data_IF_363415951125
#
_entry.id   IF_363415951125
#
_cell.length_a   1.000
_cell.length_b   1.000
_cell.length_c   1.000
_cell.angle_alpha   90.00
_cell.angle_beta   90.00
_cell.angle_gamma   90.00
#
_symmetry.space_group_name_H-M   'P 1'
#
loop_
_entity.id
_entity.type
_entity.pdbx_description
1 polymer ?
#
# COMPACT_ATOMS: atom_id res chain seq x y z
N UNK A 1 45.85 16.48 -10.17
CA UNK A 1 44.42 16.64 -10.15
C UNK A 1 43.92 15.07 -10.59
N UNK A 2 43.31 15.10 -9.06
CA UNK A 2 42.51 13.77 -9.49
C UNK A 2 40.73 14.34 -9.47
N UNK A 3 39.87 13.64 -10.53
CA UNK A 3 38.66 13.95 -11.00
C UNK A 3 38.13 13.24 -9.77
N UNK A 4 37.19 13.80 -8.95
CA UNK A 4 36.85 12.81 -7.68
C UNK A 4 35.54 12.54 -9.27
N UNK A 5 35.41 11.19 -9.44
CA UNK A 5 34.12 11.03 -9.97
C UNK A 5 33.02 11.03 -9.10
N UNK A 6 31.92 11.67 -9.34
CA UNK A 6 30.77 12.31 -8.70
C UNK A 6 30.03 10.86 -9.25
N UNK A 7 29.78 9.42 -8.23
CA UNK A 7 29.00 8.60 -8.08
C UNK A 7 28.07 8.92 -7.79
N UNK A 8 27.12 9.13 -8.64
CA UNK A 8 25.48 9.25 -7.92
C UNK A 8 25.20 8.57 -7.48
N UNK A 9 24.12 8.24 -6.35
CA UNK A 9 23.50 7.62 -5.73
C UNK A 9 23.02 6.83 -6.60
N UNK A 10 23.34 5.44 -6.37
CA UNK A 10 22.15 4.46 -7.48
C UNK A 10 20.69 4.71 -6.75
N UNK A 11 20.29 4.76 -7.69
CA UNK A 11 18.39 5.26 -6.93
C UNK A 11 18.38 3.61 -6.32
N UNK A 12 18.07 3.82 -5.12
CA UNK A 12 17.72 1.91 -4.78
C UNK A 12 16.56 1.57 -5.54
N UNK A 13 16.72 0.56 -6.90
CA UNK A 13 15.67 0.43 -7.33
C UNK A 13 14.39 -0.36 -6.41
N UNK A 14 13.48 0.22 -6.54
CA UNK A 14 11.86 -0.29 -5.68
C UNK A 14 11.65 -1.68 -6.37
N UNK A 15 10.83 -2.58 -5.65
CA UNK A 15 10.38 -3.49 -6.46
C UNK A 15 9.90 -3.56 -8.10
N UNK A 16 10.16 -4.37 -8.93
CA UNK A 16 9.27 -4.16 -10.32
C UNK A 16 8.02 -4.13 -9.78
N UNK A 17 7.16 -3.25 -11.15
CA UNK A 17 6.02 -2.23 -11.02
C UNK A 17 5.49 -3.86 -11.47
N UNK A 18 5.33 -4.44 -12.29
CA UNK A 18 4.27 -5.80 -12.39
C UNK A 18 4.41 -6.74 -10.74
N UNK A 19 5.46 -7.24 -10.14
CA UNK A 19 5.46 -7.63 -8.74
C UNK A 19 4.31 -7.01 -7.81
N UNK A 20 4.96 -6.28 -8.08
CA UNK A 20 3.43 -4.92 -6.99
C UNK A 20 2.21 -4.89 -7.92
N UNK A 21 2.14 -4.65 -9.35
CA UNK A 21 0.46 -4.84 -9.64
C UNK A 21 0.51 -6.26 -9.05
N UNK A 22 0.89 -7.46 -9.02
CA UNK A 22 0.21 -9.07 -8.80
C UNK A 22 0.17 -8.93 -7.16
N UNK A 23 0.40 -8.33 -6.66
CA UNK A 23 0.93 -8.27 -4.98
C UNK A 23 -0.79 -7.63 -5.00
N UNK A 24 -1.22 -6.42 -5.84
CA UNK A 24 -2.29 -5.95 -5.33
C UNK A 24 -3.73 -6.91 -5.53
N UNK A 25 -3.64 -7.38 -6.86
CA UNK A 25 -4.77 -8.69 -7.01
C UNK A 25 -4.50 -9.38 -6.30
N UNK A 26 -3.48 -10.06 -5.77
CA UNK A 26 -3.66 -11.20 -4.97
C UNK A 26 -4.46 -10.97 -3.52
N UNK A 27 -3.51 -9.96 -3.15
CA UNK A 27 -4.39 -9.68 -1.73
C UNK A 27 -5.69 -8.67 -2.11
N UNK A 28 -6.49 -8.46 -3.52
CA UNK A 28 -7.62 -8.56 -3.39
C UNK A 28 -8.42 -9.58 -3.51
N UNK A 29 -8.12 -10.58 -3.89
CA UNK A 29 -8.43 -11.67 -4.11
C UNK A 29 -8.10 -12.61 -2.46
N UNK A 30 -7.82 -12.22 -1.61
CA UNK A 30 -7.61 -12.92 -0.57
C UNK A 30 -7.81 -11.86 0.83
N UNK A 31 -9.15 -11.13 0.09
CA UNK A 31 -9.21 -10.30 1.50
C UNK A 31 -8.04 -9.72 2.56
N UNK A 32 -7.07 -9.76 2.32
CA UNK A 32 -5.06 -8.44 2.66
C UNK A 32 -4.87 -10.00 3.22
N UNK A 33 -5.39 -11.49 3.05
CA UNK A 33 -4.56 -12.39 3.76
C UNK A 33 -3.05 -12.18 3.02
N UNK A 34 -2.24 -12.09 3.46
CA UNK A 34 -0.78 -12.24 3.08
C UNK A 34 0.05 -12.32 4.04
N UNK A 35 1.30 -13.31 3.82
CA UNK A 35 2.11 -13.75 5.39
C UNK A 35 3.03 -12.56 4.94
N UNK A 36 3.84 -11.93 6.30
CA UNK A 36 4.69 -10.91 5.78
C UNK A 36 6.05 -11.66 5.30
N UNK A 37 5.99 -13.42 5.33
CA UNK A 37 7.35 -14.15 4.65
C UNK A 37 7.12 -14.14 3.24
N UNK A 38 6.06 -14.25 2.48
CA UNK A 38 5.46 -14.29 1.35
C UNK A 38 5.61 -12.72 0.55
N UNK A 39 5.70 -11.67 1.33
CA UNK A 39 5.05 -9.99 1.05
C UNK A 39 6.75 -9.86 0.74
N UNK A 40 7.53 -10.33 1.61
CA UNK A 40 9.26 -9.45 1.78
C UNK A 40 9.90 -10.61 0.42
N UNK A 41 9.45 -11.93 0.15
CA UNK A 41 10.23 -12.77 -1.12
C UNK A 41 9.65 -11.99 -2.20
N UNK A 42 8.54 -11.57 -2.43
CA UNK A 42 8.18 -10.90 -3.50
C UNK A 42 8.53 -9.38 -3.49
N UNK A 43 8.72 -8.61 -2.82
CA UNK A 43 9.38 -7.34 -2.72
C UNK A 43 10.39 -7.28 -2.65
N UNK A 44 11.09 -8.18 -2.21
CA UNK A 44 12.72 -7.82 -1.75
C UNK A 44 12.87 -7.41 -0.44
N UNK A 45 13.77 -7.29 0.24
CA UNK A 45 14.00 -6.76 1.31
C UNK A 45 13.29 -5.14 1.37
N UNK A 46 12.96 -4.67 2.93
CA UNK A 46 12.54 -3.90 2.69
C UNK A 46 13.47 -2.83 3.47
N UNK A 47 13.53 -1.49 2.56
CA UNK A 47 14.58 -0.33 3.22
C UNK A 47 14.50 0.29 4.76
N UNK A 48 13.63 -0.24 5.54
CA UNK A 48 13.30 0.38 6.57
C UNK A 48 11.87 -0.37 7.05
N UNK A 49 12.05 -1.29 8.79
CA UNK A 49 10.70 -2.08 8.83
C UNK A 49 11.06 -1.13 10.36
N UNK A 50 9.55 -0.23 10.47
CA UNK A 50 8.90 -0.24 11.68
C UNK A 50 8.14 -1.18 12.53
N UNK A 51 8.27 -1.04 13.79
CA UNK A 51 7.34 -1.90 14.53
C UNK A 51 6.69 -1.12 15.78
N UNK A 52 5.50 -1.41 16.03
CA UNK A 52 5.05 -0.67 17.41
C UNK A 52 3.66 -2.30 17.20
N UNK A 53 3.78 -2.42 19.24
CA UNK A 53 2.69 -3.33 19.77
C UNK A 53 1.58 -2.56 19.70
N UNK A 54 0.83 -3.19 19.82
CA UNK A 54 -0.95 -2.37 19.65
C UNK A 54 -1.75 -3.77 20.40
N UNK A 55 -2.33 -2.66 21.28
CA UNK A 55 -3.43 -3.87 21.94
C UNK A 55 -4.32 -4.60 21.22
N UNK A 56 -4.51 -5.40 21.45
CA UNK A 56 -5.61 -6.32 20.34
C UNK A 56 -6.80 -5.88 21.07
N UNK A 57 -8.03 -5.71 20.17
CA UNK A 57 -9.19 -4.94 20.17
C UNK A 57 -10.80 -5.96 21.12
N UNK A 58 -10.05 -7.58 20.92
CA UNK A 58 -10.93 -8.98 20.43
C UNK A 58 -10.45 -9.52 21.91
N UNK A 59 -9.00 -9.47 22.29
CA UNK A 59 -8.84 -10.34 23.34
C UNK A 59 -7.90 -9.60 24.43
N UNK A 60 -8.76 -9.75 25.77
CA UNK A 60 -8.26 -8.26 26.35
C UNK A 60 -6.58 -9.19 27.12
N UNK A 61 -5.99 -8.59 27.61
CA UNK A 61 -4.75 -8.33 27.82
C UNK A 61 -3.67 -8.87 26.65
N UNK A 62 -4.28 -9.25 25.60
CA UNK A 62 -3.56 -9.74 24.06
C UNK A 62 -2.61 -8.12 23.48
N UNK A 63 -1.41 -8.11 23.42
CA UNK A 63 -0.40 -7.22 22.78
C UNK A 63 -0.31 -8.14 20.80
N UNK A 64 -0.77 -7.56 20.40
CA UNK A 64 -0.64 -7.52 18.99
C UNK A 64 1.04 -6.62 18.48
N UNK A 65 1.56 -6.87 16.73
CA UNK A 65 2.45 -5.99 16.23
C UNK A 65 2.11 -5.86 14.85
N UNK A 66 1.93 -4.19 14.85
CA UNK A 66 1.71 -3.34 13.31
C UNK A 66 3.68 -3.59 13.05
N UNK A 67 3.68 -3.83 12.09
CA UNK A 67 4.54 -3.31 11.24
C UNK A 67 4.56 -2.59 10.08
N UNK A 68 5.43 -1.69 9.83
CA UNK A 68 5.38 -0.91 8.21
C UNK A 68 6.71 -1.08 7.86
N UNK A 69 6.50 -1.68 6.61
CA UNK A 69 7.64 -2.08 5.73
C UNK A 69 7.64 -0.93 4.63
N UNK A 70 8.81 -0.28 4.83
CA UNK A 70 8.95 0.71 3.74
C UNK A 70 9.93 0.04 2.81
N UNK A 71 9.48 0.58 1.21
CA UNK A 71 10.01 0.29 0.20
C UNK A 71 10.21 1.65 -0.68
N UNK A 72 11.12 1.85 -1.79
CA UNK A 72 11.10 3.26 -2.70
C UNK A 72 9.90 3.29 -3.26
N UNK A 73 9.09 4.21 -2.49
CA UNK A 73 7.97 4.34 -3.28
C UNK A 73 6.93 3.26 -2.91
N UNK A 74 6.75 2.65 -1.85
CA UNK A 74 5.86 1.78 -1.16
C UNK A 74 6.05 1.17 0.23
N UNK A 75 4.53 1.74 0.62
CA UNK A 75 4.31 1.63 2.10
C UNK A 75 3.44 0.30 2.55
N UNK A 76 4.11 -0.90 3.13
CA UNK A 76 2.83 -2.32 3.64
C UNK A 76 2.90 -2.02 4.82
N UNK A 77 1.78 -1.56 5.39
CA UNK A 77 1.14 -1.37 6.62
C UNK A 77 0.48 -3.63 7.13
N UNK A 78 1.38 -3.68 7.78
CA UNK A 78 0.92 -5.43 8.48
C UNK A 78 0.35 -5.64 9.97
N UNK A 79 -0.31 -6.78 9.86
CA UNK A 79 -1.06 -6.59 11.38
C UNK A 79 0.03 -8.28 11.70
N UNK A 80 0.24 -8.43 12.91
CA UNK A 80 0.93 -9.47 13.33
C UNK A 80 0.35 -9.64 14.41
N UNK A 81 -0.67 -11.32 14.41
CA UNK A 81 -1.46 -11.84 15.66
C UNK A 81 -0.79 -11.91 16.26
N UNK A 82 -0.95 -11.85 17.83
CA UNK A 82 0.26 -12.77 18.60
C UNK A 82 -0.27 -13.91 18.68
N UNK A 83 0.61 -15.13 18.83
CA UNK A 83 0.60 -16.15 19.26
C UNK A 83 -0.10 -17.04 17.66
N UNK A 84 -0.20 -16.57 16.85
CA UNK A 84 -1.06 -16.89 15.36
C UNK A 84 -0.22 -16.90 13.85
N UNK A 85 0.02 -18.05 13.15
CA UNK A 85 0.61 -17.25 12.11
C UNK A 85 0.21 -16.74 11.10
N UNK A 86 -1.06 -16.25 11.24
CA UNK A 86 -1.89 -15.07 10.62
C UNK A 86 -1.45 -13.57 10.44
N UNK A 87 -1.26 -13.28 9.45
CA UNK A 87 -0.65 -12.11 9.18
C UNK A 87 -1.97 -11.01 8.26
N UNK A 88 -2.09 -9.69 8.64
CA UNK A 88 -2.66 -9.57 7.77
C UNK A 88 -2.52 -7.96 7.00
N UNK A 89 -2.19 -8.28 5.45
CA UNK A 89 -1.99 -6.40 4.92
C UNK A 89 -3.34 -5.42 5.30
N UNK A 90 -2.99 -4.64 5.95
CA UNK A 90 -3.96 -3.86 6.68
C UNK A 90 -4.42 -2.95 5.70
N UNK A 91 -2.96 -2.15 4.91
CA UNK A 91 -2.75 -1.53 4.01
C UNK A 91 -1.46 -1.39 3.04
N UNK A 92 -1.80 -0.78 1.61
CA UNK A 92 -0.57 -1.15 0.93
C UNK A 92 -0.80 0.34 0.21
N UNK A 93 0.44 1.59 0.58
CA UNK A 93 0.62 2.66 -0.37
C UNK A 93 1.79 2.57 -1.45
N UNK A 94 0.94 2.90 -2.46
CA UNK A 94 2.06 3.27 -3.59
C UNK A 94 2.11 5.58 -3.38
N UNK A 95 3.51 5.54 -3.76
CA UNK A 95 3.69 7.04 -3.73
C UNK A 95 4.09 7.66 -5.36
N UNK A 96 5.25 6.50 -5.51
CA UNK A 96 5.99 6.51 -6.69
C UNK A 96 5.19 6.38 -7.91
N UNK A 97 5.53 7.25 -8.93
CA UNK A 97 5.33 6.98 -10.16
C UNK A 97 5.72 6.05 -11.25
N UNK A 98 6.71 5.50 -10.72
CA UNK A 98 7.44 3.68 -11.10
C UNK A 98 6.67 3.21 -11.00
N UNK A 99 4.99 3.22 -10.46
CA UNK A 99 4.35 1.60 -10.55
C UNK A 99 2.85 2.27 -11.15
N UNK A 100 2.03 1.17 -11.63
CA UNK A 100 0.88 1.56 -12.23
C UNK A 100 0.19 -0.09 -11.65
N UNK A 101 -1.18 0.84 -11.21
CA UNK A 101 -2.11 -0.09 -10.74
C UNK A 101 -2.52 -1.61 -11.97
N UNK A 102 -3.21 -2.58 -11.18
CA UNK A 102 -3.89 -3.75 -12.01
C UNK A 102 -4.87 -3.15 -12.79
N UNK A 103 -5.53 -1.93 -12.76
CA UNK A 103 -6.32 -0.84 -13.29
C UNK A 103 -5.86 -0.08 -14.31
N UNK A 104 -4.41 -0.14 -14.16
CA UNK A 104 -4.05 1.24 -15.23
C UNK A 104 -3.91 2.49 -14.89
N UNK A 105 -3.74 2.54 -13.25
CA UNK A 105 -3.06 4.47 -12.78
C UNK A 105 -2.16 4.05 -12.11
N UNK A 106 -1.90 5.28 -11.87
CA UNK A 106 -0.56 5.32 -11.55
C UNK A 106 -0.34 7.08 -11.03
N UNK A 107 0.65 7.34 -10.03
CA UNK A 107 1.13 8.49 -9.30
C UNK A 107 1.43 9.59 -10.24
N UNK A 108 0.28 10.79 -10.18
CA UNK A 108 0.92 11.35 -10.96
C UNK A 108 -0.83 11.95 -12.40
N UNK A 109 -0.95 10.75 -12.45
CA UNK A 109 -2.58 10.61 -13.36
C UNK A 109 -3.37 11.63 -12.58
N UNK A 110 -4.22 12.45 -13.48
CA UNK A 110 -4.62 13.45 -13.83
C UNK A 110 -6.02 13.14 -12.90
N UNK A 111 -6.64 13.86 -12.34
CA UNK A 111 -8.13 13.49 -11.63
C UNK A 111 -8.82 12.80 -12.71
N UNK A 112 -9.38 13.34 -13.61
CA UNK A 112 -10.16 13.23 -15.03
C UNK A 112 -9.64 11.90 -15.20
N UNK A 113 -8.62 11.40 -14.90
CA UNK A 113 -8.00 10.02 -15.42
C UNK A 113 -8.65 8.84 -14.90
N UNK A 114 -8.64 9.61 -13.44
CA UNK A 114 -8.89 8.36 -12.65
C UNK A 114 -10.49 7.98 -12.32
N UNK A 115 -11.33 9.16 -12.77
CA UNK A 115 -12.81 9.35 -12.70
C UNK A 115 -13.02 8.35 -14.55
N UNK A 116 -12.46 8.43 -15.30
CA UNK A 116 -12.66 8.03 -16.49
C UNK A 116 -12.14 6.33 -16.42
N UNK A 117 -11.31 6.18 -15.82
CA UNK A 117 -11.08 4.67 -15.54
C UNK A 117 -12.16 3.78 -14.48
N UNK A 118 -11.63 4.14 -13.48
CA UNK A 118 -12.53 3.96 -12.16
C UNK A 118 -14.31 4.52 -11.85
N UNK A 119 -14.43 5.21 -12.74
CA UNK A 119 -15.85 5.87 -12.37
C UNK A 119 -16.13 6.48 -11.05
N UNK A 120 -17.21 7.23 -10.94
CA UNK A 120 -17.40 8.14 -9.53
C UNK A 120 -16.83 6.85 -8.31
N UNK A 121 -16.35 8.04 -7.44
CA UNK A 121 -16.10 7.15 -6.17
C UNK A 121 -17.51 7.09 -5.57
N UNK A 122 -17.67 5.77 -4.73
CA UNK A 122 -18.00 5.91 -3.34
C UNK A 122 -18.15 6.97 -2.42
N UNK A 123 -17.43 7.64 -2.53
CA UNK A 123 -17.02 8.58 -1.15
C UNK A 123 -16.06 9.93 -2.07
N UNK A 124 -16.26 10.69 -1.30
CA UNK A 124 -15.46 11.83 -1.46
C UNK A 124 -15.14 12.46 -0.60
N UNK A 125 -13.88 12.91 -0.01
CA UNK A 125 -13.61 13.78 1.36
C UNK A 125 -12.60 14.74 0.47
N UNK A 126 -13.31 16.08 0.16
CA UNK A 126 -12.21 17.17 -0.51
C UNK A 126 -11.59 17.61 0.63
N UNK A 127 -11.32 17.86 2.23
CA UNK A 127 -10.86 18.12 3.30
C UNK A 127 -9.40 17.85 2.71
N UNK A 128 -9.02 16.39 2.60
CA UNK A 128 -8.08 15.46 2.64
C UNK A 128 -7.53 15.16 0.94
N UNK A 129 -8.40 15.70 0.23
CA UNK A 129 -8.50 15.29 -1.51
C UNK A 129 -8.42 13.73 -2.22
N UNK A 130 -9.57 12.95 -0.96
CA UNK A 130 -9.69 11.71 -1.74
C UNK A 130 -10.52 11.51 -2.19
N UNK A 131 -10.57 10.40 -3.13
CA UNK A 131 -11.49 9.79 -3.99
C UNK A 131 -11.54 8.43 -3.16
N UNK A 132 -12.76 7.98 -2.56
CA UNK A 132 -12.76 6.47 -2.00
C UNK A 132 -13.55 5.90 -2.68
N UNK A 133 -13.10 4.30 -3.21
CA UNK A 133 -13.60 3.10 -3.62
C UNK A 133 -14.15 2.49 -2.81
N UNK A 134 -14.44 2.22 -2.57
CA UNK A 134 -15.64 1.07 -1.36
C UNK A 134 -16.63 -0.16 -1.92
N UNK A 135 -16.07 -1.46 -2.02
CA UNK A 135 -16.90 -2.18 -1.95
C UNK A 135 -18.14 -2.30 -0.36
N UNK A 136 -19.24 -2.89 -1.58
CA UNK A 136 -20.18 -2.85 -0.46
C UNK A 136 -20.12 -3.86 1.00
N UNK A 137 -19.83 -4.69 0.53
CA UNK A 137 -19.47 -5.81 1.61
C UNK A 137 -19.45 -5.51 2.99
N UNK A 138 -19.72 -6.79 4.15
CA UNK A 138 -19.57 -6.00 5.47
C UNK A 138 -17.90 -5.87 6.22
N UNK A 139 -16.86 -6.39 5.10
CA UNK A 139 -15.56 -6.03 5.06
C UNK A 139 -14.94 -5.30 3.88
N UNK A 140 -15.38 -4.23 3.73
CA UNK A 140 -14.90 -3.66 2.00
C UNK A 140 -13.47 -3.69 1.61
N UNK A 141 -13.40 -4.08 0.96
CA UNK A 141 -11.95 -3.45 0.69
C UNK A 141 -11.92 -2.02 0.37
N UNK A 142 -10.73 -0.83 0.98
CA UNK A 142 -11.36 0.19 -0.41
C UNK A 142 -10.09 1.20 -0.60
N UNK A 143 -10.24 0.90 -2.07
CA UNK A 143 -9.11 2.40 -2.74
C UNK A 143 -9.48 3.39 -2.45
N UNK A 144 -8.62 4.44 -1.96
CA UNK A 144 -8.37 5.35 -1.51
C UNK A 144 -7.50 5.93 -2.90
N UNK A 145 -7.78 7.08 -3.92
CA UNK A 145 -7.37 7.76 -4.91
C UNK A 145 -6.77 9.52 -3.65
N UNK A 146 -5.61 9.45 -3.36
CA UNK A 146 -5.27 10.79 -3.18
C UNK A 146 -5.16 11.65 -3.87
N UNK A 147 -5.72 13.14 -3.98
CA UNK A 147 -5.35 14.00 -5.17
C UNK A 147 -5.33 14.78 -4.81
N UNK A 148 -4.12 16.12 -5.50
CA UNK A 148 -3.62 17.36 -4.64
C UNK A 148 -3.31 18.00 -6.01
N UNK A 149 -3.52 19.12 -6.46
CA UNK A 149 -3.59 20.20 -7.58
C UNK A 149 -3.86 19.15 -8.59
N UNK A 150 -5.18 18.60 -8.70
CA UNK A 150 -5.88 17.80 -9.56
C UNK A 150 -4.95 16.92 -10.35
N UNK A 151 -4.01 15.94 -9.15
CA UNK A 151 -3.16 14.64 -9.66
C UNK A 151 -3.03 13.81 -8.93
N UNK A 152 -3.12 12.68 -8.99
CA UNK A 152 -2.75 11.73 -7.87
C UNK A 152 -1.45 11.55 -7.31
N UNK A 153 -1.51 11.85 -6.01
CA UNK A 153 -0.49 11.65 -5.22
C UNK A 153 -0.28 10.49 -4.26
N UNK A 154 -1.32 9.55 -3.88
CA UNK A 154 -0.77 8.36 -3.77
C UNK A 154 -2.18 7.49 -4.35
N UNK A 155 -1.93 6.38 -3.73
CA UNK A 155 -3.38 5.06 -4.12
C UNK A 155 -3.19 4.20 -2.84
N UNK A 156 -3.81 4.04 -2.23
CA UNK A 156 -3.83 3.38 -1.04
C UNK A 156 -5.15 2.22 -1.77
N UNK A 157 -4.85 0.86 -0.69
CA UNK A 157 -5.79 0.16 -0.57
C UNK A 157 -5.44 -0.44 0.87
N UNK A 158 -6.94 -0.64 1.09
CA UNK A 158 -6.96 -0.31 2.76
C UNK A 158 -8.07 -1.77 2.78
N UNK A 159 -7.38 -2.65 3.70
CA UNK A 159 -7.90 -3.81 4.06
C UNK A 159 -8.50 -4.18 5.09
N UNK A 160 -9.85 -4.44 5.54
CA UNK A 160 -10.55 -4.58 6.82
C UNK A 160 -10.78 -6.54 7.16
N UNK A 161 -10.53 -6.33 8.16
CA UNK A 161 -10.15 -7.80 8.57
C UNK A 161 -10.97 -7.63 10.47
N UNK A 162 -11.90 -9.01 10.30
CA UNK A 162 -12.68 -9.38 11.55
C UNK A 162 -11.97 -10.70 12.07
#
# INVERSE_FOLDING_TARGET
MSRVEDVEPTREAGPPSDVVSQLIQRALQSDGSVSYDALVQRLGAPRRVETRPIANQYVDGQVDTLRTLVYTGIEALVYDVKNSPKIFLVRLSISSTQYTTPEGLYVGAKEDQVLNILGTPTRRNDSTGELIYQETDSKPTAMVVRVRNGRVVAINWEFYFA
#
